data_IF_417258730233
#
_entry.id   IF_417258730233
#
_cell.length_a   1.000
_cell.length_b   1.000
_cell.length_c   1.000
_cell.angle_alpha   90.00
_cell.angle_beta   90.00
_cell.angle_gamma   90.00
#
_symmetry.space_group_name_H-M   'P 1'
#
loop_
_entity.id
_entity.type
_entity.pdbx_description
1 polymer ?
#
# COMPACT_ATOMS: atom_id res chain seq x y z
N UNK A 1 18.00 -7.25 2.33
CA UNK A 1 17.49 -6.24 3.05
C UNK A 1 16.89 -7.59 3.42
N UNK A 2 16.34 -7.47 5.17
CA UNK A 2 15.14 -8.04 5.49
C UNK A 2 14.34 -7.15 5.93
N UNK A 3 12.80 -7.30 5.03
CA UNK A 3 11.94 -6.86 5.37
C UNK A 3 10.91 -7.10 6.26
N UNK A 4 10.71 -6.14 7.32
CA UNK A 4 10.07 -7.03 8.79
C UNK A 4 8.35 -6.23 7.89
N UNK A 5 7.56 -7.53 8.12
CA UNK A 5 6.06 -6.83 7.31
C UNK A 5 5.14 -6.23 8.61
N UNK A 6 5.41 -6.27 9.75
CA UNK A 6 4.52 -5.32 10.85
C UNK A 6 5.21 -3.95 10.17
N UNK A 7 6.48 -3.82 10.49
CA UNK A 7 7.24 -2.41 10.48
C UNK A 7 6.35 -2.11 8.67
N UNK A 8 6.56 -2.55 7.86
CA UNK A 8 6.32 -1.91 6.54
C UNK A 8 4.86 -1.87 6.04
N UNK A 9 3.92 -2.82 7.14
CA UNK A 9 2.62 -2.39 6.95
C UNK A 9 1.97 -1.22 7.89
N UNK A 10 2.71 -0.57 8.83
CA UNK A 10 2.71 0.67 9.23
C UNK A 10 2.93 1.67 8.85
N UNK A 11 4.31 1.69 8.18
CA UNK A 11 4.67 2.82 7.12
C UNK A 11 4.24 3.04 5.90
N UNK A 12 3.29 2.07 5.35
CA UNK A 12 2.30 2.45 5.11
C UNK A 12 1.23 3.19 4.57
N UNK A 13 0.60 2.37 6.21
CA UNK A 13 -0.49 2.86 6.73
C UNK A 13 -0.44 4.22 7.08
N UNK A 14 1.01 4.68 7.13
CA UNK A 14 1.50 6.16 8.17
C UNK A 14 1.38 6.90 6.68
N UNK A 15 1.87 6.70 5.15
CA UNK A 15 2.32 6.85 4.38
C UNK A 15 0.42 7.73 3.55
N UNK A 16 -0.15 6.48 3.93
CA UNK A 16 -1.47 6.32 2.94
C UNK A 16 -2.51 7.70 4.02
N UNK A 17 -2.19 7.45 5.71
CA UNK A 17 -2.96 8.49 6.32
C UNK A 17 -2.89 9.91 5.90
N UNK A 18 -1.59 10.36 5.30
CA UNK A 18 -0.88 11.89 5.18
C UNK A 18 -1.71 12.43 3.95
N UNK A 19 -1.62 11.60 2.96
CA UNK A 19 -2.24 12.48 1.74
C UNK A 19 -2.80 11.14 0.78
N UNK A 20 -3.73 10.33 1.59
CA UNK A 20 -4.97 9.45 0.65
C UNK A 20 -4.50 8.62 -0.09
N UNK A 21 -4.34 8.49 -1.42
CA UNK A 21 -4.86 7.46 -2.51
C UNK A 21 -3.54 7.46 -3.52
N UNK A 22 -2.32 6.66 -2.98
CA UNK A 22 -0.91 6.68 -3.93
C UNK A 22 -0.85 5.65 -4.65
N UNK A 23 -0.46 5.47 -5.94
CA UNK A 23 0.44 3.89 -6.64
C UNK A 23 1.25 3.79 -5.66
N UNK A 24 0.91 2.27 -6.02
CA UNK A 24 2.30 1.37 -5.47
C UNK A 24 4.34 1.76 -5.53
N UNK A 25 4.11 2.72 -7.16
CA UNK A 25 6.00 3.31 -6.25
C UNK A 25 5.63 4.73 -6.03
N UNK A 26 4.68 5.49 -5.91
CA UNK A 26 4.52 6.63 -5.31
C UNK A 26 4.98 6.51 -3.25
N UNK A 27 4.38 5.32 -3.07
CA UNK A 27 4.66 4.93 -1.75
C UNK A 27 5.80 4.29 -1.40
N UNK A 28 6.14 3.41 -2.46
CA UNK A 28 7.89 3.22 -2.45
C UNK A 28 9.16 4.29 -2.41
N UNK A 29 8.61 5.22 -3.26
CA UNK A 29 9.25 6.40 -3.15
C UNK A 29 9.42 7.43 -1.87
N UNK A 30 8.26 7.75 -1.33
CA UNK A 30 8.12 8.46 -0.02
C UNK A 30 8.77 7.42 1.17
N UNK A 31 8.64 5.85 1.39
CA UNK A 31 9.26 5.25 2.11
C UNK A 31 10.86 4.88 2.34
N UNK A 32 11.09 5.06 0.55
CA UNK A 32 12.84 4.97 0.33
C UNK A 32 13.26 6.92 0.60
N UNK A 33 12.91 7.49 0.65
CA UNK A 33 12.90 8.75 0.83
C UNK A 33 12.79 9.15 2.21
N UNK A 34 12.04 8.62 2.83
CA UNK A 34 12.11 9.28 4.25
C UNK A 34 13.36 8.94 5.16
N UNK A 35 14.01 10.44 5.78
CA UNK A 35 15.13 10.24 6.32
C UNK A 35 15.38 9.51 7.41
N UNK A 36 14.35 8.27 8.47
CA UNK A 36 14.52 7.14 8.57
C UNK A 36 14.68 5.78 7.41
N UNK A 37 16.31 6.16 6.72
CA UNK A 37 17.03 5.34 5.62
C UNK A 37 17.06 3.65 5.46
N UNK A 38 15.67 3.19 6.58
CA UNK A 38 15.60 2.01 6.70
C UNK A 38 15.38 1.07 5.42
N UNK A 39 14.74 1.98 5.12
CA UNK A 39 14.05 1.20 3.58
C UNK A 39 15.30 0.98 2.39
N UNK A 40 15.99 1.72 2.46
CA UNK A 40 16.91 1.92 1.37
C UNK A 40 17.16 0.90 0.78
N UNK A 41 16.68 0.67 -0.51
CA UNK A 41 16.56 -0.67 -1.47
C UNK A 41 15.62 -1.42 -1.51
N UNK A 42 14.36 -0.27 -1.06
CA UNK A 42 12.94 -1.15 -0.86
C UNK A 42 12.44 -1.36 -2.69
N UNK A 43 12.17 -2.91 -3.11
CA UNK A 43 11.56 -3.28 -4.20
C UNK A 43 10.12 -3.17 -4.21
N UNK A 44 9.61 -2.41 -5.69
CA UNK A 44 8.34 -2.50 -5.64
C UNK A 44 7.27 -3.78 -5.10
N UNK A 45 8.19 -5.10 -5.54
CA UNK A 45 7.04 -5.58 -4.73
C UNK A 45 6.74 -6.20 -3.39
N UNK A 46 8.03 -5.62 -2.83
CA UNK A 46 7.46 -5.89 -0.87
C UNK A 46 6.39 -5.00 -0.81
N UNK A 47 6.37 -3.60 -1.73
CA UNK A 47 5.26 -3.00 -0.88
C UNK A 47 4.11 -3.36 -1.82
N UNK A 48 4.45 -3.78 -2.66
CA UNK A 48 2.87 -4.68 -3.59
C UNK A 48 1.91 -5.68 -2.41
N UNK A 49 3.04 -6.94 -1.66
CA UNK A 49 2.77 -7.56 -1.14
C UNK A 49 2.47 -7.02 0.02
N UNK A 50 2.91 -6.05 1.15
CA UNK A 50 2.59 -5.74 1.85
C UNK A 50 1.13 -4.65 1.85
N UNK A 51 0.78 -4.05 0.52
CA UNK A 51 -0.45 -3.67 0.16
C UNK A 51 -1.60 -4.39 0.06
N UNK A 52 -1.39 -5.70 -0.02
CA UNK A 52 -2.31 -6.81 -0.48
C UNK A 52 -2.46 -7.57 0.94
N UNK A 53 -1.27 -7.38 1.30
CA UNK A 53 -1.52 -8.37 3.17
C UNK A 53 -2.54 -7.08 3.94
N UNK A 54 -2.78 -6.08 3.77
CA UNK A 54 -3.48 -4.77 4.12
C UNK A 54 -5.30 -5.05 3.53
N UNK A 55 -5.27 -5.11 2.27
CA UNK A 55 -6.32 -5.05 1.27
C UNK A 55 -6.59 -6.65 1.90
N UNK A 56 -6.60 -7.37 2.38
CA UNK A 56 -6.94 -8.67 2.36
C UNK A 56 -7.65 -8.78 4.58
N UNK A 57 -7.04 -7.91 5.10
CA UNK A 57 -7.48 -7.37 6.55
C UNK A 57 -8.29 -6.34 6.72
N UNK A 58 -8.70 -5.67 5.19
CA UNK A 58 -9.78 -4.62 4.88
C UNK A 58 -9.29 -3.16 5.66
N UNK A 59 -7.60 -3.30 5.47
CA UNK A 59 -7.37 -1.53 6.38
C UNK A 59 -7.21 -1.00 4.66
N UNK A 60 -7.18 -1.24 3.67
CA UNK A 60 -6.60 -0.31 2.70
C UNK A 60 -7.27 -1.20 1.71
N UNK A 61 -7.84 -0.81 0.53
CA UNK A 61 -8.52 -1.13 -0.70
C UNK A 61 -7.41 -0.69 -1.96
N UNK A 62 -7.61 -1.31 -3.30
CA UNK A 62 -7.02 -0.94 -4.48
C UNK A 62 -8.53 0.16 -4.98
N UNK A 63 -8.03 1.30 -5.24
CA UNK A 63 -8.67 2.07 -5.78
C UNK A 63 -8.93 2.02 -7.48
N UNK A 64 -8.07 1.33 -8.09
CA UNK A 64 -7.51 1.23 -9.44
C UNK A 64 -7.43 -0.59 -10.06
N UNK A 65 -7.84 -0.68 -10.80
CA UNK A 65 -7.51 -1.95 -11.48
C UNK A 65 -6.79 -1.87 -12.89
N UNK A 66 -5.29 -1.83 -12.34
CA UNK A 66 -4.34 -1.46 -13.93
C UNK A 66 -3.73 -2.95 -13.19
N UNK A 67 -3.04 -2.97 -14.63
CA UNK A 67 -2.44 -4.64 -14.81
C UNK A 67 -1.07 -4.62 -14.55
N UNK A 68 -0.21 -3.01 -14.87
CA UNK A 68 0.90 -2.39 -13.98
C UNK A 68 0.86 -2.36 -12.58
N UNK A 69 1.31 -3.63 -12.18
CA UNK A 69 1.77 -3.56 -10.70
C UNK A 69 2.34 -1.96 -9.90
N UNK A 70 3.26 -1.05 -10.71
CA UNK A 70 3.27 0.16 -10.39
C UNK A 70 2.32 1.05 -10.10
N UNK A 71 1.56 1.20 -11.00
CA UNK A 71 0.47 2.03 -10.92
C UNK A 71 -0.80 1.32 -10.18
N UNK A 72 -0.69 0.30 -9.27
CA UNK A 72 -1.66 -0.12 -8.72
C UNK A 72 -1.99 1.11 -7.55
N UNK A 73 -3.60 1.82 -7.09
CA UNK A 73 -3.53 2.62 -6.86
C UNK A 73 -4.23 1.97 -5.23
N UNK A 74 -3.29 2.43 -4.04
CA UNK A 74 -3.88 2.23 -2.42
C UNK A 74 -4.48 3.11 -1.74
N UNK A 75 -6.14 3.10 -1.43
CA UNK A 75 -6.55 4.07 -0.61
C UNK A 75 -7.12 3.30 0.85
N UNK A 76 -6.51 4.13 1.95
CA UNK A 76 -6.96 3.19 3.43
C UNK A 76 -8.29 3.37 3.16
N UNK A 77 -9.07 2.31 3.53
CA UNK A 77 -10.28 1.85 4.13
C UNK A 77 -10.89 2.76 5.07
N UNK A 78 -11.58 3.68 5.33
CA UNK A 78 -11.97 4.47 6.16
C UNK A 78 -12.82 3.78 6.99
N UNK A 79 -13.63 3.02 6.08
CA UNK A 79 -14.69 1.77 7.36
C UNK A 79 -13.98 0.19 7.43
N UNK A 80 -13.82 0.68 8.47
CA UNK A 80 -14.27 -1.19 9.18
C UNK A 80 -15.27 -1.57 8.63
N UNK A 81 -16.06 -1.34 7.29
CA UNK A 81 -17.45 -1.60 7.01
C UNK A 81 -18.09 -1.81 5.78
N UNK A 82 -17.82 -3.04 5.29
CA UNK A 82 -18.72 -3.48 3.88
C UNK A 82 -17.20 -3.68 3.10
N UNK A 83 -17.09 -5.14 2.26
CA UNK A 83 -16.61 -5.54 1.02
C UNK A 83 -16.83 -4.49 0.15
N UNK A 84 -16.27 -4.25 -0.60
CA UNK A 84 -16.54 -3.72 -2.11
C UNK A 84 -16.86 -4.91 -2.42
N UNK A 85 -18.60 -5.14 -2.93
CA UNK A 85 -19.51 -5.86 -3.78
C UNK A 85 -18.77 -5.11 -5.17
N UNK A 86 -17.71 -5.94 -6.00
CA UNK A 86 -17.90 -5.99 -7.84
C UNK A 86 -18.82 -7.42 -8.08
N UNK A 87 -19.98 -7.51 -8.38
CA UNK A 87 -20.29 -6.56 -9.27
C UNK A 87 -19.65 -6.45 -10.71
N UNK A 88 -19.82 -7.88 -11.40
CA UNK A 88 -20.27 -7.96 -12.94
C UNK A 88 -21.15 -8.26 -13.27
N UNK A 89 -21.43 -7.04 -13.99
CA UNK A 89 -22.90 -7.10 -14.97
C UNK A 89 -21.71 -7.83 -16.52
#
# INVERSE_FOLDING_TARGET
MKVNAAEIDADILATLRRGGTYPTYVIRNHLAMDHRTKWKGLKTSHVLTACRRLERRGVIRLNNMTSYITMKVWQIDEAGGTPAKGGAE
#
